data_IF_647254093698
#
_entry.id   IF_647254093698
#
_cell.length_a   1.000
_cell.length_b   1.000
_cell.length_c   1.000
_cell.angle_alpha   90.00
_cell.angle_beta   90.00
_cell.angle_gamma   90.00
#
_symmetry.space_group_name_H-M   'P 1'
#
loop_
_entity.id
_entity.type
_entity.pdbx_description
1 polymer ?
#
# COMPACT_ATOMS: atom_id res chain seq x y z
N UNK A 1 -19.35 -6.48 10.50
CA UNK A 1 -19.30 -4.66 11.25
C UNK A 1 -20.58 -4.27 11.18
N UNK A 2 -21.18 -4.78 10.14
CA UNK A 2 -22.97 -4.31 9.90
C UNK A 2 -23.47 -4.43 11.19
N UNK A 3 -23.39 -5.97 11.30
CA UNK A 3 -23.93 -6.94 12.39
C UNK A 3 -23.87 -6.10 14.03
N UNK A 4 -22.57 -5.55 14.28
CA UNK A 4 -22.29 -5.17 15.51
C UNK A 4 -22.49 -3.59 15.90
N UNK A 5 -22.48 -2.92 14.54
CA UNK A 5 -23.47 -1.55 13.91
C UNK A 5 -24.81 -1.89 14.54
N UNK A 6 -25.49 -2.70 13.93
CA UNK A 6 -26.92 -2.79 14.28
C UNK A 6 -26.92 -3.33 15.92
N UNK A 7 -25.99 -4.07 16.28
CA UNK A 7 -26.16 -4.16 18.37
C UNK A 7 -26.03 -2.64 18.84
N UNK A 8 -25.23 -1.63 18.78
CA UNK A 8 -24.99 -0.93 19.43
C UNK A 8 -25.94 0.08 19.01
N UNK A 9 -26.64 0.53 18.38
CA UNK A 9 -28.07 0.90 18.01
C UNK A 9 -29.17 0.09 18.85
N UNK A 10 -29.19 -1.02 18.44
CA UNK A 10 -29.89 -1.95 19.43
C UNK A 10 -29.82 -1.92 20.99
N UNK A 11 -28.61 -1.34 21.75
CA UNK A 11 -28.23 -1.35 22.67
C UNK A 11 -28.33 0.56 23.22
N UNK A 12 -28.19 1.22 22.50
CA UNK A 12 -28.59 2.88 22.29
C UNK A 12 -30.20 2.86 22.72
N UNK A 13 -30.78 2.21 21.55
CA UNK A 13 -32.61 1.99 21.99
C UNK A 13 -33.04 1.74 23.31
N UNK A 14 -32.25 0.25 24.36
CA UNK A 14 -32.52 -0.26 25.03
C UNK A 14 -32.37 0.35 26.21
N UNK A 15 -31.27 1.03 26.27
CA UNK A 15 -30.71 2.46 27.44
C UNK A 15 -31.78 3.51 26.86
N UNK A 16 -31.88 4.17 26.28
CA UNK A 16 -33.42 5.28 26.41
C UNK A 16 -34.34 4.68 26.45
N UNK A 17 -35.18 3.68 26.38
CA UNK A 17 -36.09 3.03 26.79
C UNK A 17 -36.27 2.70 28.92
N UNK A 18 -34.96 1.96 28.78
CA UNK A 18 -34.42 1.87 30.43
C UNK A 18 -34.50 2.69 31.12
N UNK A 19 -34.02 4.05 30.36
CA UNK A 19 -34.23 5.45 31.21
C UNK A 19 -35.51 6.20 31.28
N UNK A 20 -36.32 6.00 30.36
CA UNK A 20 -37.71 5.64 30.38
C UNK A 20 -38.70 5.56 31.18
N UNK A 21 -38.32 4.15 31.70
CA UNK A 21 -39.35 3.29 32.36
C UNK A 21 -38.49 3.62 33.83
N UNK A 22 -37.45 3.72 34.04
CA UNK A 22 -36.62 4.13 35.58
C UNK A 22 -36.84 5.20 36.21
N UNK A 23 -38.05 6.22 36.09
CA UNK A 23 -38.65 7.17 36.78
C UNK A 23 -37.35 8.29 36.68
N UNK A 24 -37.66 8.74 37.62
CA UNK A 24 -36.56 9.84 38.29
C UNK A 24 -35.47 9.54 39.40
N UNK A 25 -35.25 7.94 39.63
CA UNK A 25 -33.99 7.57 40.36
C UNK A 25 -32.40 8.03 39.71
N UNK A 26 -31.77 8.95 39.98
CA UNK A 26 -30.43 9.41 39.53
C UNK A 26 -29.79 8.13 39.44
N UNK A 27 -29.50 7.14 40.31
CA UNK A 27 -28.54 6.09 40.27
C UNK A 27 -28.61 5.20 39.38
N UNK A 28 -29.99 4.48 39.18
CA UNK A 28 -29.75 3.56 37.85
C UNK A 28 -30.00 4.12 36.58
N UNK A 29 -30.33 5.77 36.40
CA UNK A 29 -29.83 6.49 34.86
C UNK A 29 -28.55 6.61 34.93
N UNK A 30 -27.41 6.56 35.92
CA UNK A 30 -26.43 6.86 35.86
C UNK A 30 -25.40 5.69 35.95
N UNK A 31 -26.07 3.97 36.40
CA UNK A 31 -25.16 3.09 35.85
C UNK A 31 -26.07 2.20 35.04
N UNK A 32 -26.95 2.81 34.28
CA UNK A 32 -27.28 1.92 33.24
C UNK A 32 -26.14 2.83 32.22
N UNK A 33 -26.09 4.01 32.22
CA UNK A 33 -24.88 5.22 31.52
C UNK A 33 -23.42 5.01 31.53
N UNK A 34 -23.01 4.15 32.68
CA UNK A 34 -21.93 3.77 32.74
C UNK A 34 -21.88 2.83 32.35
N UNK A 35 -22.51 1.66 32.21
CA UNK A 35 -22.51 0.36 31.50
C UNK A 35 -22.22 0.77 29.96
N UNK A 36 -23.36 1.54 29.56
CA UNK A 36 -23.20 2.01 28.16
C UNK A 36 -22.06 2.02 27.25
N UNK A 37 -21.15 3.18 28.07
CA UNK A 37 -20.06 3.98 27.95
C UNK A 37 -18.78 2.83 27.82
N UNK A 38 -18.91 1.92 28.81
CA UNK A 38 -17.99 0.78 29.45
C UNK A 38 -18.26 -0.02 27.94
N UNK A 39 -19.37 0.10 27.10
CA UNK A 39 -19.31 -0.72 26.05
C UNK A 39 -18.91 0.16 24.55
N UNK A 40 -19.47 1.15 24.52
CA UNK A 40 -19.42 2.13 23.22
C UNK A 40 -17.90 2.31 23.50
N UNK A 41 -17.02 2.66 24.21
CA UNK A 41 -16.26 3.06 24.30
C UNK A 41 -14.36 2.18 23.46
N UNK A 42 -14.58 1.03 23.68
CA UNK A 42 -14.22 -0.34 23.11
C UNK A 42 -14.32 -0.27 21.68
N UNK A 43 -15.80 -0.21 21.09
CA UNK A 43 -16.12 -0.47 20.61
C UNK A 43 -15.75 0.53 19.49
N UNK A 44 -15.68 1.92 19.42
CA UNK A 44 -15.52 3.20 19.04
C UNK A 44 -13.86 3.40 18.22
N UNK A 45 -13.22 2.72 19.54
CA UNK A 45 -11.65 2.34 19.10
C UNK A 45 -11.19 1.02 18.36
N UNK A 46 -12.26 0.07 18.47
CA UNK A 46 -11.69 -1.19 17.52
C UNK A 46 -12.24 -0.22 16.27
N UNK A 47 -13.20 -0.06 15.59
CA UNK A 47 -13.99 0.71 14.68
C UNK A 47 -12.51 1.31 13.96
N UNK A 48 -12.06 2.52 14.90
CA UNK A 48 -10.76 3.55 14.80
C UNK A 48 -9.66 2.48 14.18
N UNK A 49 -9.41 1.40 15.10
CA UNK A 49 -8.29 0.71 14.51
C UNK A 49 -8.26 -0.28 13.22
N UNK A 50 -9.72 -0.90 13.04
CA UNK A 50 -10.22 -1.62 11.80
C UNK A 50 -9.96 -0.89 10.49
N UNK A 51 -10.55 0.57 10.70
CA UNK A 51 -10.56 1.43 9.46
C UNK A 51 -9.13 1.56 9.50
N UNK A 52 -7.89 2.13 10.15
CA UNK A 52 -7.10 2.22 10.29
C UNK A 52 -6.07 1.13 9.73
N UNK A 53 -6.26 -0.38 9.83
CA UNK A 53 -5.84 -1.05 9.38
C UNK A 53 -5.81 -1.70 7.92
N UNK A 54 -7.43 -1.54 7.89
CA UNK A 54 -8.03 -1.29 6.38
C UNK A 54 -7.03 -0.41 5.35
N UNK A 55 -7.30 0.81 5.58
CA UNK A 55 -6.48 1.67 4.71
C UNK A 55 -4.91 1.39 4.69
N UNK A 56 -4.04 1.51 5.81
CA UNK A 56 -3.07 0.48 5.36
C UNK A 56 -2.76 -0.53 4.90
N UNK A 57 -3.60 -1.98 5.19
CA UNK A 57 -3.44 -2.63 4.10
C UNK A 57 -3.64 -2.45 2.47
N UNK A 58 -4.75 -1.46 2.19
CA UNK A 58 -5.20 -0.76 1.22
C UNK A 58 -3.66 -0.56 0.04
N UNK A 59 -3.28 0.53 1.05
CA UNK A 59 -2.14 1.12 0.72
C UNK A 59 -0.88 0.19 0.74
N UNK A 60 -0.75 -0.46 1.22
CA UNK A 60 0.78 -1.81 1.17
C UNK A 60 0.44 -2.63 -0.08
N UNK A 61 -1.01 -2.87 -0.55
CA UNK A 61 -1.60 -3.27 -1.51
C UNK A 61 -1.27 -2.50 -3.12
N UNK A 62 -1.67 -1.34 -2.92
CA UNK A 62 -1.31 -0.84 -3.86
C UNK A 62 0.66 -0.27 -3.96
N UNK A 63 0.78 0.23 -2.87
CA UNK A 63 2.49 0.21 -3.24
C UNK A 63 2.77 -1.18 -3.53
N UNK A 64 2.51 -2.91 -3.78
CA UNK A 64 3.42 -3.91 -3.87
C UNK A 64 2.70 -4.10 -5.00
N UNK A 65 1.76 -3.82 -6.28
CA UNK A 65 1.27 -3.45 -7.38
C UNK A 65 2.50 -2.74 -8.31
N UNK A 66 2.57 -1.16 -7.53
CA UNK A 66 3.67 -0.57 -8.22
C UNK A 66 4.72 -1.14 -8.32
N UNK A 67 5.24 -1.72 -7.04
CA UNK A 67 6.67 -2.58 -7.51
C UNK A 67 6.93 -3.32 -8.38
N UNK A 68 5.64 -4.53 -8.12
CA UNK A 68 5.35 -5.39 -9.85
C UNK A 68 5.59 -4.76 -10.68
N UNK A 69 4.51 -3.73 -11.05
CA UNK A 69 4.74 -3.07 -12.28
C UNK A 69 6.21 -2.82 -12.39
N UNK A 70 7.18 -1.66 -11.49
CA UNK A 70 8.11 -1.12 -11.74
C UNK A 70 9.30 -2.04 -11.97
N UNK A 71 9.31 -3.41 -11.46
CA UNK A 71 9.87 -4.45 -11.84
C UNK A 71 9.94 -5.39 -13.34
N UNK A 72 8.61 -5.74 -13.63
CA UNK A 72 7.74 -6.01 -15.11
C UNK A 72 8.33 -5.15 -15.94
N UNK A 73 8.29 -3.90 -16.08
CA UNK A 73 9.73 -2.88 -16.55
C UNK A 73 10.75 -3.14 -17.24
N UNK A 74 11.38 -2.71 -15.66
CA UNK A 74 12.57 -2.80 -15.86
C UNK A 74 13.09 -4.87 -16.46
N UNK A 75 12.47 -5.05 -16.14
CA UNK A 75 12.94 -6.80 -16.67
C UNK A 75 12.89 -6.63 -18.21
N UNK A 76 11.62 -6.54 -18.33
CA UNK A 76 11.46 -6.24 -20.33
C UNK A 76 12.56 -5.13 -20.55
N UNK A 77 12.80 -4.11 -20.11
CA UNK A 77 14.12 -3.34 -20.27
C UNK A 77 15.40 -3.91 -20.89
N UNK A 78 15.82 -4.76 -19.44
CA UNK A 78 16.98 -5.65 -19.46
C UNK A 78 17.34 -6.32 -20.44
N UNK A 79 15.85 -7.18 -20.51
CA UNK A 79 15.57 -8.57 -21.89
C UNK A 79 15.81 -7.88 -23.46
N UNK A 80 15.22 -6.96 -23.56
CA UNK A 80 15.58 -5.92 -24.56
C UNK A 80 16.98 -5.76 -24.73
N UNK A 81 17.50 -4.91 -23.75
CA UNK A 81 19.10 -4.19 -23.58
C UNK A 81 20.13 -5.33 -24.00
N UNK A 82 19.68 -6.96 -23.42
CA UNK A 82 20.37 -8.03 -23.58
C UNK A 82 20.46 -8.36 -24.78
N UNK A 83 19.31 -8.19 -25.93
CA UNK A 83 19.01 -8.85 -27.35
C UNK A 83 20.01 -7.96 -28.06
N UNK A 84 19.91 -6.36 -27.77
CA UNK A 84 20.85 -5.75 -28.58
C UNK A 84 22.05 -5.80 -28.35
N UNK A 85 22.83 -6.17 -27.24
CA UNK A 85 24.18 -6.44 -27.15
C UNK A 85 24.38 -7.44 -27.81
N UNK A 86 23.36 -8.70 -27.25
CA UNK A 86 24.03 -9.61 -28.30
C UNK A 86 24.05 -9.57 -30.04
N UNK A 87 23.21 -8.76 -30.43
CA UNK A 87 23.69 -8.69 -31.94
C UNK A 87 24.63 -7.72 -32.00
N UNK A 88 25.40 -7.06 -31.10
CA UNK A 88 26.72 -6.38 -31.64
C UNK A 88 27.58 -6.95 -32.21
N UNK A 89 28.20 -6.84 -32.87
CA UNK A 89 29.54 -7.33 -33.38
C UNK A 89 30.84 -7.29 -32.74
N UNK A 90 31.67 -8.15 -33.09
CA UNK A 90 32.78 -8.17 -32.38
C UNK A 90 33.55 -6.98 -32.32
N UNK A 91 34.41 -6.97 -31.15
CA UNK A 91 35.04 -5.46 -31.18
C UNK A 91 36.14 -6.16 -32.32
N UNK A 92 36.42 -4.72 -33.15
CA UNK A 92 37.26 -4.89 -34.12
C UNK A 92 38.21 -4.48 -34.45
N UNK A 93 39.69 -5.29 -34.74
CA UNK A 93 40.87 -4.39 -34.17
C UNK A 93 41.30 -3.26 -35.41
N UNK A 94 40.41 -2.71 -36.41
CA UNK A 94 40.49 -1.58 -36.97
C UNK A 94 39.53 -0.54 -36.36
N UNK A 95 40.94 0.57 -36.57
CA UNK A 95 40.52 1.76 -35.65
C UNK A 95 39.21 2.69 -36.01
N UNK A 96 39.17 2.90 -37.56
CA UNK A 96 38.02 3.47 -37.75
C UNK A 96 36.87 2.67 -37.59
N UNK A 97 36.52 1.30 -38.07
CA UNK A 97 35.59 0.66 -37.38
C UNK A 97 35.34 0.18 -35.47
N UNK A 98 36.44 0.30 -35.03
CA UNK A 98 36.03 0.80 -33.60
C UNK A 98 35.77 1.54 -33.17
N UNK A 99 35.85 3.21 -33.70
CA UNK A 99 35.63 3.86 -33.47
C UNK A 99 34.00 4.26 -33.48
N UNK A 100 33.57 3.96 -34.50
CA UNK A 100 31.78 3.38 -34.94
C UNK A 100 31.32 2.87 -34.09
N UNK A 101 31.70 1.82 -33.44
CA UNK A 101 31.09 0.80 -32.71
C UNK A 101 31.22 1.40 -31.59
N UNK A 102 32.19 1.95 -31.16
CA UNK A 102 32.11 3.20 -29.94
C UNK A 102 30.79 3.87 -29.76
N UNK A 103 31.07 5.02 -31.15
CA UNK A 103 29.79 6.12 -31.03
C UNK A 103 28.02 5.25 -30.91
N UNK A 104 28.35 4.00 -31.76
CA UNK A 104 27.18 3.18 -31.71
C UNK A 104 26.37 2.38 -30.53
N UNK A 105 27.29 2.13 -29.16
CA UNK A 105 27.33 1.36 -28.15
C UNK A 105 26.78 2.62 -27.00
N UNK A 106 27.46 3.76 -27.46
CA UNK A 106 27.25 5.18 -26.59
C UNK A 106 25.86 5.57 -25.81
N UNK A 107 24.83 5.06 -26.77
CA UNK A 107 23.04 5.01 -26.41
C UNK A 107 22.80 4.08 -25.54
N UNK A 108 23.45 3.04 -25.84
CA UNK A 108 22.81 1.66 -25.18
C UNK A 108 23.19 1.58 -23.32
N UNK A 109 24.54 2.02 -23.44
CA UNK A 109 25.50 2.60 -22.12
C UNK A 109 24.72 3.81 -21.11
N UNK A 110 24.48 4.81 -21.62
CA UNK A 110 23.88 5.65 -21.16
C UNK A 110 22.40 5.00 -20.75
N UNK A 111 21.43 4.36 -21.19
CA UNK A 111 20.23 3.48 -20.74
C UNK A 111 20.84 3.25 -19.62
N UNK A 112 21.18 1.82 -19.56
CA UNK A 112 21.57 0.92 -18.49
C UNK A 112 22.36 2.09 -17.57
N UNK A 113 22.91 3.24 -17.23
CA UNK A 113 23.25 3.98 -16.23
C UNK A 113 22.04 4.56 -15.59
N UNK A 114 20.65 4.68 -16.71
CA UNK A 114 19.58 5.49 -16.03
C UNK A 114 18.82 4.53 -15.66
N UNK A 115 19.10 3.04 -16.11
CA UNK A 115 18.14 2.04 -15.50
C UNK A 115 18.71 1.98 -13.95
N UNK A 116 19.93 1.86 -13.98
CA UNK A 116 21.06 1.49 -12.70
C UNK A 116 20.29 2.11 -11.35
N UNK A 117 19.55 3.40 -12.22
CA UNK A 117 18.95 4.73 -10.65
C UNK A 117 17.48 4.14 -10.54
N UNK A 118 17.01 3.38 -11.46
CA UNK A 118 15.63 3.06 -11.20
C UNK A 118 15.48 1.57 -10.17
N UNK A 119 16.33 0.92 -11.05
CA UNK A 119 17.22 -0.88 -9.91
C UNK A 119 17.27 -0.61 -8.75
N UNK A 120 17.93 0.39 -8.28
CA UNK A 120 18.61 1.12 -7.11
C UNK A 120 17.18 1.57 -5.97
N UNK A 121 16.40 2.30 -6.94
CA UNK A 121 15.00 2.73 -6.09
C UNK A 121 13.86 1.92 -5.54
N UNK A 122 13.90 0.87 -6.90
CA UNK A 122 13.32 -0.57 -6.86
C UNK A 122 13.96 -1.25 -5.42
N UNK A 123 15.27 -1.56 -5.38
CA UNK A 123 15.64 -2.38 -4.10
C UNK A 123 15.59 -1.53 -2.91
N UNK A 124 15.24 -0.18 -2.72
CA UNK A 124 14.98 0.32 -1.32
C UNK A 124 14.12 0.48 -0.83
N UNK A 125 12.98 0.43 -1.69
CA UNK A 125 11.70 -0.08 -1.53
C UNK A 125 11.13 -1.37 -0.29
#
# INVERSE_FOLDING_TARGET
>A
MEEREGDIAGLQMAVERLQEVSGDDPSVKTEILERFHALQQPFDEMKKKLDSLQRAAQNAKAEGKQFERQFDDLLEWMDGAKGRFDQMEPVSANAAKLRQQSIDFDPLYHEVLEHEGDASLIKAK
#
